data_IF_305100494647
#
_entry.id   IF_305100494647
#
_cell.length_a   1.000
_cell.length_b   1.000
_cell.length_c   1.000
_cell.angle_alpha   90.00
_cell.angle_beta   90.00
_cell.angle_gamma   90.00
#
_symmetry.space_group_name_H-M   'P 1'
#
loop_
_entity.id
_entity.type
_entity.pdbx_description
1 polymer ?
#
# COMPACT_ATOMS: atom_id res chain seq x y z
N UNK A 1 -11.74 9.76 -22.10
CA UNK A 1 -12.13 9.73 -20.61
C UNK A 1 -11.94 8.84 -19.89
N UNK A 2 -10.67 9.20 -18.63
CA UNK A 2 -10.36 8.02 -17.63
C UNK A 2 -11.22 7.79 -16.83
N UNK A 3 -12.00 6.58 -16.11
CA UNK A 3 -12.93 6.17 -15.22
C UNK A 3 -12.28 5.54 -14.33
N UNK A 4 -12.93 5.81 -12.76
CA UNK A 4 -12.08 5.25 -11.67
C UNK A 4 -13.24 4.42 -11.17
N UNK A 5 -13.09 3.32 -10.75
CA UNK A 5 -13.58 2.76 -9.73
C UNK A 5 -13.44 2.02 -8.51
N UNK A 6 -14.14 1.46 -7.40
CA UNK A 6 -13.55 1.36 -6.28
C UNK A 6 -12.39 1.76 -5.63
N UNK A 7 -12.57 3.23 -5.14
CA UNK A 7 -11.16 3.50 -4.42
C UNK A 7 -11.52 3.12 -3.21
N UNK A 8 -10.37 2.92 -2.38
CA UNK A 8 -9.80 2.30 -1.11
C UNK A 8 -8.59 3.32 -1.31
N UNK A 9 -8.31 4.17 0.40
CA UNK A 9 -7.22 3.93 0.85
C UNK A 9 -6.01 2.99 0.82
N UNK A 10 -5.17 2.82 0.58
CA UNK A 10 -4.37 2.41 0.31
C UNK A 10 -2.70 2.21 1.65
N UNK A 11 -3.30 3.35 2.37
CA UNK A 11 -2.50 3.81 3.12
C UNK A 11 -2.94 4.33 4.89
N UNK A 12 -2.67 3.82 5.83
CA UNK A 12 -2.88 4.63 6.87
C UNK A 12 -3.52 5.83 7.14
N UNK A 13 -2.27 6.53 6.78
CA UNK A 13 -2.29 8.04 6.80
C UNK A 13 -3.06 8.55 5.24
N UNK A 14 -3.74 8.23 4.70
CA UNK A 14 -4.90 8.22 3.52
C UNK A 14 -3.80 8.93 2.75
N UNK A 15 -2.43 8.83 2.36
CA UNK A 15 -1.51 9.11 1.13
C UNK A 15 -1.85 8.82 0.03
N UNK A 16 -2.32 7.39 0.04
CA UNK A 16 -2.44 6.50 -0.82
C UNK A 16 -3.91 6.38 -1.28
N UNK A 17 -4.25 5.66 -2.47
CA UNK A 17 -5.75 5.60 -2.96
C UNK A 17 -5.38 4.37 -3.93
N UNK A 18 -5.93 3.48 -3.89
CA UNK A 18 -5.93 2.31 -5.08
C UNK A 18 -7.15 2.47 -5.35
N UNK A 19 -7.72 2.60 -6.88
CA UNK A 19 -8.34 2.40 -7.80
C UNK A 19 -8.10 1.31 -8.58
N UNK A 20 -9.33 0.75 -9.40
CA UNK A 20 -9.74 0.35 -10.98
C UNK A 20 -9.77 1.58 -12.00
N UNK A 21 -8.68 1.75 -12.36
CA UNK A 21 -8.60 2.32 -13.60
C UNK A 21 -9.00 1.90 -14.74
N UNK A 22 -10.21 2.64 -15.74
CA UNK A 22 -10.26 2.42 -17.37
C UNK A 22 -9.73 3.83 -18.06
N UNK A 23 -8.26 2.91 -18.67
CA UNK A 23 -8.19 4.01 -19.90
C UNK A 23 -8.42 4.48 -21.26
N UNK A 24 -8.66 3.19 -21.83
CA UNK A 24 -9.77 3.61 -22.67
C UNK A 24 -11.13 3.03 -22.60
N UNK A 25 -12.37 3.17 -23.28
CA UNK A 25 -13.08 2.65 -23.01
C UNK A 25 -13.64 1.44 -23.61
N UNK A 26 -13.78 0.31 -23.25
CA UNK A 26 -13.89 -1.18 -23.70
C UNK A 26 -12.98 -1.53 -23.18
N UNK A 27 -11.64 -1.11 -22.39
CA UNK A 27 -10.84 -2.00 -22.07
C UNK A 27 -10.91 -2.56 -20.41
N UNK A 28 -10.34 -3.65 -20.42
CA UNK A 28 -9.91 -4.09 -18.67
C UNK A 28 -9.71 -3.00 -18.42
N UNK A 29 -10.60 -2.79 -16.96
CA UNK A 29 -9.89 -2.01 -15.50
C UNK A 29 -8.53 -2.55 -15.76
N UNK A 30 -7.39 -1.95 -14.89
CA UNK A 30 -5.91 -2.02 -14.53
C UNK A 30 -6.14 -1.61 -12.93
N UNK A 31 -5.38 -2.15 -12.33
CA UNK A 31 -4.94 -1.46 -10.68
C UNK A 31 -4.19 -0.14 -11.04
N UNK A 32 -4.39 0.77 -10.51
CA UNK A 32 -3.84 1.97 -10.27
C UNK A 32 -3.73 2.32 -8.51
N UNK A 33 -2.40 3.41 -8.37
CA UNK A 33 -2.38 3.79 -7.10
C UNK A 33 -1.90 5.14 -7.20
N UNK A 34 -3.34 6.08 -7.29
CA UNK A 34 -3.12 7.63 -6.68
C UNK A 34 -2.24 7.75 -5.41
N UNK A 35 -1.08 8.56 -5.31
CA UNK A 35 -0.37 9.55 -4.45
C UNK A 35 -0.66 11.07 -4.43
N UNK A 36 -1.10 11.57 -2.66
CA UNK A 36 -1.39 13.02 -2.83
C UNK A 36 0.00 13.58 -2.68
N UNK A 37 1.02 12.84 -2.16
CA UNK A 37 2.54 13.46 -1.85
C UNK A 37 3.24 13.08 -3.60
N UNK A 38 2.98 12.59 -4.38
CA UNK A 38 3.51 12.73 -5.92
C UNK A 38 2.88 13.33 -6.85
N UNK A 39 3.68 14.74 -6.97
CA UNK A 39 2.89 15.66 -7.90
C UNK A 39 2.64 14.87 -9.61
N UNK A 40 3.05 14.07 -9.81
CA UNK A 40 2.12 12.99 -11.33
C UNK A 40 1.34 12.76 -10.89
N UNK A 41 0.95 12.30 -9.78
CA UNK A 41 -0.32 11.63 -9.44
C UNK A 41 -1.14 12.29 -8.36
N UNK A 42 -0.73 13.49 -7.79
CA UNK A 42 -1.63 14.19 -6.75
C UNK A 42 -2.87 14.77 -7.62
N UNK A 43 -3.12 15.26 -8.87
CA UNK A 43 -4.45 15.65 -9.87
C UNK A 43 -5.43 14.49 -9.55
N UNK A 44 -4.93 13.81 -10.17
CA UNK A 44 -5.71 12.23 -9.94
C UNK A 44 -5.96 11.80 -8.49
N UNK A 45 -5.69 11.71 -7.43
CA UNK A 45 -6.00 11.80 -6.47
C UNK A 45 -6.84 12.59 -5.74
N UNK A 46 -6.54 13.58 -5.71
CA UNK A 46 -7.88 14.72 -6.09
C UNK A 46 -9.36 14.67 -6.57
N UNK A 47 -8.89 14.13 -7.80
CA UNK A 47 -10.13 14.10 -8.96
C UNK A 47 -10.90 12.47 -8.19
N UNK A 48 -10.09 11.65 -7.56
CA UNK A 48 -10.68 10.15 -7.18
C UNK A 48 -11.69 10.67 -5.61
N UNK A 49 -10.74 11.78 -5.42
CA UNK A 49 -11.89 12.35 -4.09
C UNK A 49 -12.78 13.11 -4.55
N UNK A 50 -12.92 13.83 -5.41
CA UNK A 50 -13.78 14.57 -5.72
C UNK A 50 -15.23 13.74 -6.58
N UNK A 51 -14.55 12.56 -6.65
CA UNK A 51 -15.52 11.55 -7.54
C UNK A 51 -16.71 10.87 -6.57
N UNK A 52 -16.31 11.68 -5.17
CA UNK A 52 -17.38 10.19 -4.46
C UNK A 52 -16.48 9.45 -2.67
N UNK A 53 -17.00 8.49 -2.38
CA UNK A 53 -16.76 8.33 -1.02
C UNK A 53 -15.70 7.24 -1.27
N UNK A 54 -14.21 7.04 -0.94
CA UNK A 54 -13.23 6.50 -0.38
C UNK A 54 -13.05 5.38 0.69
N UNK A 55 -13.02 3.99 -0.03
CA UNK A 55 -13.31 2.97 1.28
C UNK A 55 -11.88 2.93 1.96
N UNK A 56 -12.84 2.53 3.55
CA UNK A 56 -11.72 2.58 4.38
C UNK A 56 -10.15 1.76 4.29
N UNK A 57 -9.16 2.31 4.44
CA UNK A 57 -7.99 1.59 4.66
C UNK A 57 -7.77 0.05 5.48
N UNK A 58 -7.92 -1.01 4.87
CA UNK A 58 -7.69 -2.67 5.70
C UNK A 58 -6.32 -2.75 5.27
N UNK A 59 -5.83 -2.85 7.20
CA UNK A 59 -4.14 -3.63 6.90
C UNK A 59 -4.05 -4.97 6.66
N UNK A 60 -3.50 -5.24 6.38
CA UNK A 60 -2.44 -6.30 5.96
C UNK A 60 -2.71 -7.37 7.86
N UNK A 61 -3.21 -8.60 7.21
CA UNK A 61 -3.19 -9.22 8.66
C UNK A 61 -1.62 -9.44 8.71
N UNK A 62 -1.21 -9.39 10.29
CA UNK A 62 -0.19 -9.08 11.59
C UNK A 62 0.70 -10.65 10.61
N UNK A 63 1.79 -10.95 10.22
CA UNK A 63 2.14 -11.55 9.57
C UNK A 63 2.59 -13.08 11.17
N UNK A 64 1.60 -14.02 10.92
CA UNK A 64 2.01 -15.48 11.96
C UNK A 64 3.41 -15.49 12.17
N UNK A 65 3.37 -16.39 13.47
CA UNK A 65 4.87 -16.36 14.29
C UNK A 65 5.93 -17.87 12.98
N UNK A 66 5.35 -18.75 11.90
CA UNK A 66 5.41 -19.52 11.46
C UNK A 66 6.08 -18.25 10.14
N UNK A 67 5.14 -17.52 9.57
CA UNK A 67 5.77 -16.51 8.61
C UNK A 67 7.13 -15.72 8.92
N UNK A 68 6.80 -15.45 10.31
CA UNK A 68 8.09 -14.71 10.87
C UNK A 68 9.55 -15.57 10.83
N UNK A 69 9.26 -16.67 11.42
CA UNK A 69 10.14 -17.79 11.71
C UNK A 69 10.58 -17.88 9.81
N UNK A 70 9.39 -18.38 8.84
CA UNK A 70 10.49 -18.70 7.55
C UNK A 70 11.44 -17.25 7.07
N UNK A 71 10.97 -16.02 7.66
CA UNK A 71 11.71 -14.89 6.93
C UNK A 71 12.86 -14.67 7.82
N UNK A 72 12.98 -14.82 8.97
CA UNK A 72 14.01 -15.26 9.47
C UNK A 72 14.84 -15.84 9.06
N UNK A 73 14.59 -17.57 8.94
CA UNK A 73 15.32 -18.44 8.13
C UNK A 73 15.92 -18.27 6.66
N UNK A 74 14.87 -17.66 5.70
CA UNK A 74 15.41 -17.11 4.82
C UNK A 74 16.59 -15.57 4.84
N UNK A 75 16.93 -14.98 5.92
CA UNK A 75 17.76 -14.18 6.02
C UNK A 75 17.23 -12.81 5.89
N UNK A 76 16.02 -12.81 5.89
CA UNK A 76 15.04 -11.15 5.68
C UNK A 76 15.17 -10.66 6.71
N UNK A 77 15.30 -11.11 8.24
CA UNK A 77 15.48 -10.61 9.26
C UNK A 77 16.92 -10.64 10.12
N UNK A 78 17.38 -9.19 9.74
CA UNK A 78 18.81 -9.06 10.40
C UNK A 78 18.72 -8.86 12.02
N UNK A 79 18.74 -9.50 12.86
CA UNK A 79 19.03 -9.67 14.23
C UNK A 79 20.28 -8.91 14.78
N UNK A 80 20.68 -7.60 14.96
CA UNK A 80 22.00 -7.02 15.48
C UNK A 80 21.71 -7.58 16.83
N UNK A 81 22.71 -8.29 17.74
CA UNK A 81 22.81 -8.27 18.57
C UNK A 81 24.30 -7.11 19.68
N UNK A 82 23.78 -6.37 20.02
CA UNK A 82 24.75 -5.35 21.17
C UNK A 82 25.52 -5.84 22.08
N UNK A 83 24.82 -7.07 23.07
CA UNK A 83 25.43 -7.63 23.94
C UNK A 83 26.88 -7.64 23.58
N UNK A 84 28.18 -7.11 24.43
CA UNK A 84 29.01 -7.83 24.62
C UNK A 84 29.19 -8.64 26.04
N UNK A 85 29.54 -9.98 25.65
CA UNK A 85 29.59 -10.55 27.33
C UNK A 85 31.03 -9.79 28.07
N UNK A 86 30.20 -9.55 29.08
CA UNK A 86 31.30 -9.19 30.22
C UNK A 86 32.19 -10.45 30.95
N UNK A 87 33.16 -10.68 30.82
CA UNK A 87 33.99 -11.67 31.56
C UNK A 87 34.00 -11.59 33.27
N UNK A 88 33.38 -12.17 34.18
CA UNK A 88 34.10 -12.51 35.28
C UNK A 88 35.18 -13.05 35.68
#
# INVERSE_FOLDING_TARGET
MFSFSNPVYAAADNSLIDVMAVLVEGMPAIPYTASKNDPATAAIYAEILAAGSVGAYVAPPAPTLAQQAAALIAGGLTITSTSTPALN
#
